data_IF_537392628966
#
_entry.id   IF_537392628966
#
_cell.length_a   1.000
_cell.length_b   1.000
_cell.length_c   1.000
_cell.angle_alpha   90.00
_cell.angle_beta   90.00
_cell.angle_gamma   90.00
#
_symmetry.space_group_name_H-M   'P 1'
#
loop_
_entity.id
_entity.type
_entity.pdbx_description
1 polymer ?
#
# COMPACT_ATOMS: atom_id res chain seq x y z
N UNK A 1 6.40 -3.35 -17.34
CA UNK A 1 4.93 -3.00 -17.79
C UNK A 1 4.27 -2.66 -16.30
N UNK A 2 3.60 -1.38 -16.89
CA UNK A 2 2.76 -0.85 -15.60
C UNK A 2 1.45 -0.53 -16.75
N UNK A 3 0.48 -0.91 -15.84
CA UNK A 3 -1.53 -0.54 -16.35
C UNK A 3 -2.19 0.12 -15.40
N UNK A 4 -2.17 0.82 -15.82
CA UNK A 4 -3.79 1.76 -15.20
C UNK A 4 -4.98 1.62 -15.51
N UNK A 5 -6.22 1.48 -15.08
CA UNK A 5 -7.41 0.94 -14.99
C UNK A 5 -8.20 1.45 -14.15
N UNK A 6 -8.94 2.60 -15.05
CA UNK A 6 -10.52 2.60 -13.84
C UNK A 6 -11.68 1.94 -14.54
N UNK A 7 -11.52 0.39 -13.47
CA UNK A 7 -12.63 -0.10 -13.43
C UNK A 7 -14.30 0.05 -13.06
N UNK A 8 -14.34 1.41 -12.76
CA UNK A 8 -15.67 1.73 -12.37
C UNK A 8 -16.26 2.83 -13.47
N UNK A 9 -15.69 3.43 -14.90
CA UNK A 9 -16.56 3.04 -15.80
C UNK A 9 -17.09 1.84 -16.83
N UNK A 10 -16.67 0.86 -16.34
CA UNK A 10 -17.40 -0.51 -16.91
C UNK A 10 -18.89 -0.49 -16.55
N UNK A 11 -18.91 0.20 -15.16
CA UNK A 11 -20.33 0.17 -14.65
C UNK A 11 -21.63 1.28 -14.80
N UNK A 12 -22.65 1.35 -14.95
CA UNK A 12 -23.40 2.42 -14.86
C UNK A 12 -23.13 3.73 -14.23
N UNK A 13 -22.63 4.57 -14.88
CA UNK A 13 -22.94 5.90 -14.42
C UNK A 13 -23.65 6.41 -13.08
N UNK A 14 -24.74 6.02 -13.36
CA UNK A 14 -25.58 6.44 -11.89
C UNK A 14 -25.10 5.70 -10.36
N UNK A 15 -24.37 4.70 -10.75
CA UNK A 15 -24.24 3.87 -9.39
C UNK A 15 -23.01 5.13 -8.68
N UNK A 16 -22.09 5.36 -9.45
CA UNK A 16 -21.25 6.72 -8.78
C UNK A 16 -19.85 6.44 -8.56
N UNK A 17 -19.61 4.80 -9.16
CA UNK A 17 -18.34 3.71 -8.56
C UNK A 17 -17.31 4.07 -9.07
N UNK A 18 -16.30 4.28 -8.45
CA UNK A 18 -14.88 4.40 -8.70
C UNK A 18 -14.17 3.54 -7.95
N UNK A 19 -13.01 2.62 -8.94
CA UNK A 19 -12.86 1.64 -8.70
C UNK A 19 -11.29 2.04 -10.14
N UNK A 20 -10.12 2.38 -9.12
CA UNK A 20 -8.88 2.63 -10.40
C UNK A 20 -7.83 0.94 -9.59
N UNK A 21 -8.02 0.61 -10.82
CA UNK A 21 -7.15 -0.59 -10.62
C UNK A 21 -5.29 0.09 -11.19
N UNK A 22 -4.13 -0.44 -10.14
CA UNK A 22 -2.68 -0.13 -10.68
C UNK A 22 -2.37 -1.44 -10.87
N UNK A 23 -1.89 -2.21 -11.67
CA UNK A 23 -0.88 -3.27 -11.96
C UNK A 23 0.47 -2.61 -12.21
N UNK A 24 1.74 -3.24 -11.61
CA UNK A 24 3.04 -2.86 -12.78
C UNK A 24 4.02 -4.11 -12.15
N UNK A 25 4.27 -4.81 -13.26
CA UNK A 25 5.68 -5.86 -12.98
C UNK A 25 6.88 -5.45 -13.97
N UNK A 26 7.86 -5.49 -12.89
CA UNK A 26 9.34 -5.17 -13.39
C UNK A 26 10.04 -5.88 -13.43
N UNK A 27 10.83 -6.99 -14.06
CA UNK A 27 11.69 -7.69 -13.96
C UNK A 27 13.15 -7.10 -14.58
N UNK A 28 14.07 -7.72 -13.49
CA UNK A 28 15.80 -7.01 -14.26
C UNK A 28 16.83 -8.04 -13.92
N UNK A 29 17.24 -8.58 -15.05
CA UNK A 29 18.02 -9.34 -15.24
C UNK A 29 19.63 -8.79 -15.49
N UNK A 30 20.48 -8.82 -14.52
CA UNK A 30 22.18 -8.73 -14.65
C UNK A 30 22.72 -9.56 -14.80
N UNK A 31 23.85 -9.43 -15.37
CA UNK A 31 24.87 -11.04 -15.41
C UNK A 31 26.16 -9.72 -15.08
N UNK A 32 27.42 -10.22 -14.13
CA UNK A 32 28.08 -9.99 -13.90
C UNK A 32 28.77 -9.86 -15.53
N UNK A 33 30.48 -9.54 -15.48
CA UNK A 33 31.16 -9.36 -16.21
C UNK A 33 32.45 -10.10 -15.89
N UNK A 34 32.47 -9.93 -14.27
CA UNK A 34 33.38 -10.64 -13.97
C UNK A 34 32.80 -11.81 -12.83
N UNK A 35 33.48 -13.07 -12.51
CA UNK A 35 33.04 -13.86 -11.31
C UNK A 35 32.44 -13.13 -10.46
N UNK A 36 31.75 -13.47 -9.61
CA UNK A 36 31.11 -13.15 -8.56
C UNK A 36 32.18 -13.63 -7.14
N UNK A 37 32.87 -14.09 -7.32
CA UNK A 37 34.03 -14.74 -5.69
C UNK A 37 35.61 -14.33 -6.46
N UNK A 38 35.48 -14.28 -7.95
CA UNK A 38 36.80 -13.94 -8.07
C UNK A 38 36.95 -12.75 -8.94
N UNK A 39 37.01 -11.13 -8.56
CA UNK A 39 36.72 -10.19 -9.34
C UNK A 39 38.02 -9.93 -10.22
N UNK A 40 38.67 -10.71 -10.31
CA UNK A 40 39.59 -10.23 -11.47
C UNK A 40 39.55 -11.32 -12.30
N UNK A 41 38.67 -12.64 -12.24
CA UNK A 41 38.90 -13.38 -13.66
C UNK A 41 37.19 -12.83 -14.13
N UNK A 42 37.25 -12.91 -15.69
CA UNK A 42 36.00 -12.85 -16.38
C UNK A 42 35.50 -14.19 -16.20
N UNK A 43 33.80 -13.85 -16.11
CA UNK A 43 32.90 -15.19 -16.27
C UNK A 43 32.88 -16.10 -17.35
N UNK A 44 33.37 -15.26 -18.56
CA UNK A 44 33.29 -16.51 -19.75
C UNK A 44 34.55 -17.11 -19.45
N UNK A 45 35.66 -16.32 -19.09
CA UNK A 45 36.54 -17.58 -19.01
C UNK A 45 36.19 -18.84 -18.03
N UNK A 46 35.65 -18.52 -17.35
CA UNK A 46 35.56 -19.62 -16.00
C UNK A 46 33.97 -20.71 -17.20
N UNK A 47 33.39 -20.12 -17.37
CA UNK A 47 32.27 -21.12 -18.61
C UNK A 47 33.13 -21.69 -19.61
N UNK A 48 34.15 -21.21 -20.34
CA UNK A 48 34.85 -21.84 -21.10
C UNK A 48 35.37 -23.93 -20.31
N UNK A 49 35.72 -23.24 -19.08
CA UNK A 49 36.66 -24.83 -18.45
C UNK A 49 35.37 -25.54 -17.86
N UNK A 50 33.67 -24.93 -17.40
CA UNK A 50 33.26 -25.54 -16.57
C UNK A 50 31.99 -26.38 -17.44
N UNK A 51 31.94 -27.86 -16.87
CA UNK A 51 31.08 -29.02 -17.64
C UNK A 51 29.26 -27.96 -17.61
N UNK A 52 29.29 -27.43 -16.53
CA UNK A 52 27.60 -27.07 -16.50
C UNK A 52 27.67 -25.73 -16.46
N UNK A 53 27.66 -25.08 -17.68
CA UNK A 53 27.74 -23.86 -18.16
C UNK A 53 26.59 -23.08 -17.73
N UNK A 54 25.59 -23.84 -17.81
CA UNK A 54 24.13 -23.40 -17.08
C UNK A 54 24.15 -22.99 -15.99
N UNK A 55 24.46 -23.78 -15.04
CA UNK A 55 24.38 -23.69 -13.37
C UNK A 55 24.73 -22.74 -12.85
N UNK A 56 26.26 -22.37 -13.50
CA UNK A 56 27.42 -21.06 -13.06
C UNK A 56 26.31 -20.11 -13.51
N UNK A 57 26.53 -20.08 -14.83
CA UNK A 57 25.58 -18.46 -15.43
C UNK A 57 23.99 -18.13 -14.48
N UNK A 58 23.39 -19.46 -14.04
CA UNK A 58 21.77 -19.14 -13.65
C UNK A 58 22.47 -18.63 -12.10
N UNK A 59 23.44 -19.03 -11.86
CA UNK A 59 24.19 -18.63 -10.06
C UNK A 59 24.48 -17.30 -10.10
N UNK A 60 25.37 -16.77 -11.12
CA UNK A 60 26.29 -15.40 -11.07
C UNK A 60 25.28 -15.04 -11.50
N UNK A 61 23.54 -14.40 -12.10
CA UNK A 61 23.07 -13.61 -12.41
C UNK A 61 22.16 -13.36 -10.92
N UNK A 62 22.44 -11.65 -11.76
CA UNK A 62 21.47 -10.66 -10.48
C UNK A 62 19.96 -10.45 -10.88
N UNK A 63 18.92 -11.56 -10.24
CA UNK A 63 17.65 -11.20 -10.86
C UNK A 63 16.97 -9.98 -9.67
N UNK A 64 16.28 -9.56 -10.20
CA UNK A 64 14.94 -8.51 -9.56
C UNK A 64 14.01 -8.91 -10.09
N UNK A 65 13.16 -9.40 -9.07
CA UNK A 65 11.42 -9.19 -10.34
C UNK A 65 10.18 -8.84 -8.90
N UNK A 66 9.86 -7.92 -9.60
CA UNK A 66 8.99 -6.76 -8.98
C UNK A 66 7.40 -6.68 -9.50
N UNK A 67 6.57 -7.44 -8.37
CA UNK A 67 5.04 -7.29 -9.19
C UNK A 67 4.48 -6.80 -8.09
N UNK A 68 3.25 -5.27 -8.13
CA UNK A 68 2.31 -5.31 -7.50
C UNK A 68 0.78 -4.81 -8.53
N UNK A 69 -0.11 -4.68 -6.97
CA UNK A 69 -1.22 -4.73 -7.70
C UNK A 69 -2.06 -3.61 -6.51
N UNK A 70 -3.03 -2.57 -6.98
CA UNK A 70 -3.35 -2.03 -6.19
C UNK A 70 -4.26 -1.59 -6.60
N UNK A 71 -5.52 -1.13 -5.83
CA UNK A 71 -6.74 -0.29 -5.86
C UNK A 71 -6.76 0.49 -4.84
N UNK A 72 -6.77 2.04 -5.54
CA UNK A 72 -6.52 2.88 -4.34
C UNK A 72 -7.58 4.17 -4.41
N UNK A 73 -8.16 3.96 -3.33
CA UNK A 73 -9.47 5.23 -3.16
C UNK A 73 -10.33 4.27 -4.07
N UNK A 74 -10.96 2.97 -3.34
CA UNK A 74 -12.12 2.75 -3.78
C UNK A 74 -13.38 3.28 -2.99
N UNK A 75 -14.00 4.39 -3.69
CA UNK A 75 -15.15 5.50 -3.02
C UNK A 75 -16.30 5.30 -4.32
N UNK A 76 -17.36 5.54 -3.51
CA UNK A 76 -18.82 6.15 -4.38
C UNK A 76 -19.19 7.41 -4.50
N UNK A 77 -18.71 7.83 -5.54
CA UNK A 77 -19.12 9.23 -5.86
C UNK A 77 -20.63 9.81 -5.69
N UNK A 78 -21.23 10.65 -4.57
CA UNK A 78 -22.70 11.26 -4.61
C UNK A 78 -23.39 11.38 -6.03
N UNK A 79 -24.68 10.30 -6.47
CA UNK A 79 -25.26 10.79 -7.46
C UNK A 79 -26.48 11.59 -7.75
N UNK A 80 -26.60 11.95 -6.32
CA UNK A 80 -28.31 12.56 -6.19
C UNK A 80 -27.78 13.95 -5.13
N UNK A 81 -28.72 14.53 -5.00
CA UNK A 81 -28.91 15.86 -4.58
C UNK A 81 -29.53 15.75 -2.93
N UNK A 82 -29.43 14.54 -2.49
CA UNK A 82 -30.32 14.39 -1.23
C UNK A 82 -28.80 14.75 -0.01
N UNK A 83 -29.25 15.08 0.95
CA UNK A 83 -27.92 15.68 1.94
C UNK A 83 -27.02 13.81 2.26
N UNK A 84 -26.17 14.09 2.70
CA UNK A 84 -25.32 13.33 3.36
C UNK A 84 -25.69 12.48 4.53
N UNK A 85 -25.67 11.34 4.85
CA UNK A 85 -26.34 10.63 5.77
C UNK A 85 -24.80 10.02 6.41
N UNK A 86 -25.28 9.77 8.06
CA UNK A 86 -24.07 9.03 8.72
C UNK A 86 -23.60 8.31 8.48
N UNK A 87 -24.70 7.25 7.42
CA UNK A 87 -25.01 5.47 7.52
C UNK A 87 -24.16 5.34 5.65
N UNK A 88 -24.28 6.45 5.19
CA UNK A 88 -24.09 6.52 3.63
C UNK A 88 -22.63 6.09 3.04
N UNK A 89 -22.64 5.08 2.21
CA UNK A 89 -21.52 3.95 1.70
C UNK A 89 -20.61 5.43 1.13
N UNK A 90 -21.14 6.30 0.62
CA UNK A 90 -20.45 7.20 -0.15
C UNK A 90 -19.37 8.28 1.29
N UNK A 91 -19.58 7.92 2.39
CA UNK A 91 -18.27 8.53 3.17
C UNK A 91 -17.11 7.54 3.79
N UNK A 92 -17.04 6.08 2.71
CA UNK A 92 -16.13 5.12 3.11
C UNK A 92 -15.39 5.45 1.54
N UNK A 93 -14.02 5.63 2.09
CA UNK A 93 -13.17 5.23 1.22
C UNK A 93 -12.58 3.98 1.23
N UNK A 94 -11.76 2.86 0.47
CA UNK A 94 -11.10 1.65 0.74
C UNK A 94 -9.71 1.73 -0.37
N UNK A 95 -8.81 1.41 0.20
CA UNK A 95 -7.71 0.97 -0.67
C UNK A 95 -6.82 -0.37 0.06
N UNK A 96 -6.58 -1.07 -1.41
CA UNK A 96 -5.61 -1.86 -1.22
C UNK A 96 -4.62 -1.97 -2.24
N UNK A 97 -3.12 -2.52 -1.52
CA UNK A 97 -2.61 -2.84 -2.26
C UNK A 97 -1.67 -4.47 -1.83
N UNK A 98 -1.36 -5.36 -2.78
CA UNK A 98 -0.41 -6.21 -2.88
C UNK A 98 1.12 -6.04 -3.77
N UNK A 99 2.00 -6.21 -3.03
CA UNK A 99 3.45 -6.04 -3.93
C UNK A 99 3.96 -7.06 -3.19
N UNK A 100 4.75 -7.73 -4.36
CA UNK A 100 5.61 -8.91 -4.45
C UNK A 100 6.84 -8.78 -4.96
N UNK A 101 8.18 -8.32 -3.92
CA UNK A 101 9.41 -8.61 -4.50
C UNK A 101 10.64 -9.41 -4.41
N UNK A 102 11.18 -10.12 -6.00
CA UNK A 102 11.70 -11.66 -5.55
C UNK A 102 13.06 -11.11 -6.04
N UNK A 103 14.24 -11.13 -5.40
CA UNK A 103 15.53 -10.89 -5.33
C UNK A 103 16.62 -12.40 -5.24
N UNK A 104 17.20 -12.35 -5.59
CA UNK A 104 18.68 -13.14 -6.10
C UNK A 104 19.52 -12.72 -6.70
N UNK A 105 20.80 -13.15 -6.05
CA UNK A 105 22.26 -13.07 -6.98
C UNK A 105 23.42 -14.36 -6.76
N UNK A 106 24.23 -13.66 -6.40
CA UNK A 106 25.68 -15.22 -5.71
C UNK A 106 25.57 -15.40 -4.62
N UNK A 107 25.27 -14.29 -3.68
CA UNK A 107 25.11 -15.13 -2.32
C UNK A 107 23.51 -15.39 -1.66
N UNK A 108 22.76 -15.01 -2.29
CA UNK A 108 21.51 -15.21 -1.45
C UNK A 108 20.41 -16.31 -3.15
N UNK A 109 20.29 -17.02 -2.77
CA UNK A 109 19.38 -18.14 -3.74
C UNK A 109 18.38 -18.06 -3.73
N UNK A 110 17.40 -17.01 -2.77
CA UNK A 110 16.06 -16.32 -2.90
C UNK A 110 16.37 -15.43 -1.56
N UNK A 111 15.68 -14.03 -2.43
CA UNK A 111 14.88 -13.09 -1.34
C UNK A 111 13.55 -13.15 -1.62
N UNK A 112 12.30 -13.45 -1.22
CA UNK A 112 11.02 -12.92 -1.15
C UNK A 112 10.22 -12.30 -0.40
N UNK A 113 9.68 -11.12 -0.48
CA UNK A 113 8.81 -10.02 0.33
C UNK A 113 7.64 -10.00 -0.38
N UNK A 114 6.50 -10.40 0.26
CA UNK A 114 5.01 -9.97 0.16
C UNK A 114 4.74 -8.91 1.09
N UNK A 115 4.35 -7.97 0.51
CA UNK A 115 3.38 -6.90 1.21
C UNK A 115 2.43 -6.78 0.93
N UNK A 116 0.85 -6.94 1.96
CA UNK A 116 -0.51 -6.58 1.73
C UNK A 116 -0.81 -5.47 2.83
N UNK A 117 -1.23 -4.60 2.14
CA UNK A 117 -1.85 -2.96 3.01
C UNK A 117 -2.69 -2.87 2.49
N UNK A 118 -4.02 -3.13 3.24
CA UNK A 118 -5.49 -2.61 3.16
C UNK A 118 -5.62 -1.23 4.48
N UNK A 119 -6.48 -0.26 3.85
CA UNK A 119 -7.10 1.01 4.24
C UNK A 119 -8.51 1.22 4.00
N UNK A 120 -9.09 1.17 5.26
CA UNK A 120 -10.71 1.49 5.16
C UNK A 120 -10.84 2.71 6.32
N UNK A 121 -10.88 4.37 5.47
CA UNK A 121 -11.45 5.24 6.15
C UNK A 121 -12.67 6.25 5.74
N UNK A 122 -13.58 5.97 6.60
CA UNK A 122 -14.42 6.64 6.61
C UNK A 122 -14.99 8.37 7.36
N UNK A 123 -15.36 9.16 6.39
CA UNK A 123 -15.87 10.31 6.61
C UNK A 123 -16.98 11.51 6.84
N UNK A 124 -17.18 11.52 8.00
CA UNK A 124 -18.51 12.53 8.02
C UNK A 124 -18.51 13.76 8.18
N UNK A 125 -19.10 14.74 7.97
CA UNK A 125 -19.40 15.94 8.18
C UNK A 125 -20.57 16.61 8.68
N UNK A 126 -20.41 17.11 9.46
CA UNK A 126 -21.93 16.95 10.23
C UNK A 126 -22.31 18.76 9.47
N UNK A 127 -23.27 19.04 9.56
CA UNK A 127 -23.61 20.33 9.24
C UNK A 127 -23.80 21.41 10.15
N UNK A 128 -23.25 22.36 9.95
CA UNK A 128 -23.36 23.40 11.20
C UNK A 128 -24.49 23.40 11.44
N UNK A 129 -25.08 23.45 12.63
CA UNK A 129 -26.28 23.59 13.42
C UNK A 129 -26.31 24.74 14.90
N UNK A 130 -26.12 26.26 13.97
CA UNK A 130 -25.73 27.21 15.37
C UNK A 130 -27.11 27.28 16.50
N UNK A 131 -26.99 26.75 17.41
CA UNK A 131 -27.64 26.96 18.21
C UNK A 131 -28.04 28.01 19.32
N UNK A 132 -28.78 28.92 19.41
CA UNK A 132 -28.86 30.77 19.96
C UNK A 132 -29.80 30.50 21.73
N UNK A 133 -29.24 30.11 22.46
CA UNK A 133 -30.03 29.71 23.45
C UNK A 133 -31.00 30.98 24.20
N UNK A 134 -29.96 31.95 23.98
CA UNK A 134 -30.64 33.23 24.46
C UNK A 134 -31.51 34.37 23.26
N UNK A 135 -31.56 33.76 21.89
CA UNK A 135 -32.10 34.49 21.44
C UNK A 135 -33.92 34.91 21.72
N UNK A 136 -34.73 33.74 22.07
CA UNK A 136 -36.17 33.73 22.39
C UNK A 136 -35.86 34.39 24.00
N UNK A 137 -35.17 34.43 24.72
CA UNK A 137 -35.39 34.61 26.31
C UNK A 137 -35.11 36.63 26.31
N UNK A 138 -34.35 36.52 25.21
CA UNK A 138 -34.13 38.11 25.07
C UNK A 138 -35.13 38.81 23.72
N UNK A 139 -35.97 38.10 23.02
CA UNK A 139 -36.60 39.04 21.70
C UNK A 139 -37.31 40.28 22.02
N UNK A 140 -37.50 40.31 23.41
CA UNK A 140 -38.56 41.66 23.60
C UNK A 140 -37.74 42.91 24.08
N UNK A 141 -35.65 42.87 24.32
CA UNK A 141 -35.11 43.83 25.49
C UNK A 141 -34.12 44.19 24.02
N UNK A 142 -34.26 45.21 23.57
CA UNK A 142 -33.61 46.18 23.25
C UNK A 142 -32.84 47.00 23.88
N UNK A 143 -31.90 45.89 24.62
CA UNK A 143 -30.45 46.97 25.28
C UNK A 143 -29.32 46.38 24.33
N UNK A 144 -28.55 47.70 24.19
CA UNK A 144 -27.04 47.56 23.46
C UNK A 144 -26.05 46.40 24.27
N UNK A 145 -26.28 46.28 26.23
CA UNK A 145 -25.08 45.40 26.58
C UNK A 145 -26.00 44.00 26.31
N UNK A 146 -26.79 43.51 26.14
CA UNK A 146 -27.49 42.62 25.98
C UNK A 146 -26.79 42.08 25.12
N UNK A 147 -26.85 42.58 23.56
CA UNK A 147 -26.49 41.95 22.84
C UNK A 147 -25.79 40.82 22.10
N UNK A 148 -24.42 41.05 22.76
CA UNK A 148 -23.17 39.82 22.86
C UNK A 148 -24.24 38.55 23.48
N UNK A 149 -24.81 38.44 24.45
CA UNK A 149 -25.49 37.66 25.14
C UNK A 149 -26.94 37.03 23.90
N UNK A 150 -27.18 37.64 23.31
CA UNK A 150 -28.30 37.57 22.20
C UNK A 150 -27.52 37.12 20.93
N UNK A 151 -25.93 37.72 21.00
CA UNK A 151 -25.40 36.54 19.65
C UNK A 151 -25.16 35.75 19.84
N UNK A 152 -24.69 35.13 21.23
CA UNK A 152 -24.31 34.27 21.46
C UNK A 152 -24.60 32.51 21.12
N UNK A 153 -23.81 32.22 20.34
CA UNK A 153 -23.76 30.60 19.55
C UNK A 153 -23.51 29.48 19.40
N UNK A 154 -23.07 28.40 19.49
CA UNK A 154 -22.37 27.49 19.81
C UNK A 154 -22.86 26.22 19.18
N UNK A 155 -22.30 25.19 18.20
CA UNK A 155 -22.39 23.91 17.92
C UNK A 155 -22.58 23.10 18.56
N UNK A 156 -23.64 22.48 18.95
CA UNK A 156 -23.64 21.20 19.99
C UNK A 156 -22.76 20.19 19.39
N UNK A 157 -22.46 20.04 17.98
CA UNK A 157 -22.25 18.65 17.06
C UNK A 157 -21.25 18.78 16.41
N UNK A 158 -20.19 18.05 16.49
CA UNK A 158 -18.69 17.95 16.32
C UNK A 158 -18.96 18.20 14.57
N UNK A 159 -17.89 18.82 14.19
CA UNK A 159 -17.66 19.74 12.37
C UNK A 159 -17.78 18.17 11.96
N UNK A 160 -16.83 17.38 12.49
CA UNK A 160 -16.68 16.05 11.46
C UNK A 160 -16.50 14.64 11.96
N UNK A 161 -17.11 13.44 11.72
CA UNK A 161 -16.43 12.11 12.39
C UNK A 161 -15.24 11.11 11.25
N UNK A 162 -14.51 11.12 11.51
CA UNK A 162 -13.67 10.18 10.98
C UNK A 162 -13.13 9.11 11.83
N UNK A 163 -13.25 8.09 11.09
CA UNK A 163 -12.75 6.36 11.63
C UNK A 163 -11.59 5.73 10.87
N UNK A 164 -10.64 5.66 10.75
CA UNK A 164 -9.64 4.87 9.94
C UNK A 164 -9.14 3.63 10.31
N UNK A 165 -8.90 2.70 9.75
CA UNK A 165 -8.40 1.25 9.63
C UNK A 165 -7.61 1.01 8.96
N UNK A 166 -6.41 0.67 9.03
CA UNK A 166 -5.52 0.23 8.63
C UNK A 166 -4.49 -1.04 9.02
N UNK A 167 -4.88 -1.94 8.07
CA UNK A 167 -3.89 -3.01 8.31
C UNK A 167 -3.03 -3.78 7.06
N UNK A 168 -1.66 -3.79 7.93
CA UNK A 168 -0.58 -4.02 7.34
C UNK A 168 0.20 -5.54 7.42
N UNK A 169 -0.18 -6.41 6.43
CA UNK A 169 0.78 -7.47 6.89
C UNK A 169 1.81 -7.57 5.60
N UNK A 170 3.29 -8.51 6.85
CA UNK A 170 4.65 -8.39 5.68
C UNK A 170 4.91 -9.62 5.98
N UNK A 171 5.20 -10.78 4.54
CA UNK A 171 5.90 -11.65 4.48
C UNK A 171 7.40 -11.85 4.22
N UNK A 172 7.98 -12.21 4.57
CA UNK A 172 9.60 -12.16 4.15
C UNK A 172 10.47 -13.66 4.37
N UNK A 173 11.08 -13.96 3.30
CA UNK A 173 11.48 -15.53 3.56
C UNK A 173 13.26 -15.15 2.72
N UNK A 174 14.17 -15.88 3.26
CA UNK A 174 15.11 -15.19 2.24
C UNK A 174 15.76 -16.84 3.04
N UNK A 175 16.82 -17.05 1.73
CA UNK A 175 17.71 -18.11 1.83
C UNK A 175 19.12 -17.96 1.27
N UNK A 176 20.19 -17.91 2.01
CA UNK A 176 21.71 -17.93 1.58
C UNK A 176 22.05 -18.96 0.99
N UNK A 177 22.92 -18.99 0.00
CA UNK A 177 24.03 -19.81 -0.52
C UNK A 177 24.85 -19.89 0.35
N UNK A 178 25.32 -21.41 1.26
CA UNK A 178 27.17 -21.82 1.46
C UNK A 178 28.01 -21.50 0.01
N UNK A 179 28.71 -20.90 0.21
CA UNK A 179 30.02 -20.34 -0.97
C UNK A 179 30.92 -21.24 0.20
N UNK A 180 31.67 -22.35 -0.71
CA UNK A 180 33.02 -22.74 0.33
C UNK A 180 34.25 -21.81 -0.31
N UNK A 181 35.23 -22.11 0.47
CA UNK A 181 36.78 -21.46 0.16
C UNK A 181 37.09 -22.21 -1.64
N UNK A 182 36.67 -23.01 -2.06
CA UNK A 182 36.58 -23.43 -3.37
C UNK A 182 36.01 -22.65 -5.03
N UNK A 183 34.56 -21.95 -4.14
CA UNK A 183 33.91 -21.14 -4.82
C UNK A 183 32.61 -21.82 -5.11
N UNK A 184 32.55 -23.50 -4.57
CA UNK A 184 31.73 -24.36 -5.24
C UNK A 184 30.06 -24.20 -3.98
N UNK A 185 29.05 -24.36 -4.42
CA UNK A 185 27.79 -23.91 -3.74
C UNK A 185 28.13 -25.59 -3.17
N UNK A 186 27.44 -25.36 -1.95
CA UNK A 186 27.03 -26.62 -0.71
C UNK A 186 25.25 -26.73 -1.62
N UNK A 187 24.96 -28.04 -1.42
CA UNK A 187 23.43 -28.19 -1.80
C UNK A 187 22.66 -28.11 0.18
N UNK A 188 23.36 -28.44 0.82
CA UNK A 188 23.30 -28.58 2.37
C UNK A 188 22.91 -27.11 3.25
N UNK A 189 22.16 -26.41 2.95
CA UNK A 189 21.73 -25.49 3.70
C UNK A 189 20.56 -25.79 4.17
N UNK A 190 20.25 -24.68 5.74
CA UNK A 190 19.98 -24.69 6.28
C UNK A 190 18.73 -24.12 6.15
N UNK A 191 17.35 -24.16 6.43
CA UNK A 191 16.46 -23.47 6.07
C UNK A 191 16.38 -22.20 6.60
N UNK A 192 16.01 -20.85 6.55
CA UNK A 192 16.36 -19.69 7.40
C UNK A 192 14.47 -20.03 7.61
N UNK A 193 14.32 -19.48 8.80
CA UNK A 193 13.02 -19.78 8.95
C UNK A 193 12.11 -18.38 8.79
N UNK A 194 10.98 -18.21 8.03
CA UNK A 194 10.11 -17.08 7.59
C UNK A 194 9.91 -16.19 8.05
N UNK A 195 9.94 -14.98 8.53
CA UNK A 195 9.68 -13.92 9.20
C UNK A 195 8.13 -13.70 9.57
N UNK A 196 6.69 -13.44 9.23
CA UNK A 196 5.71 -13.19 9.58
C UNK A 196 5.20 -11.85 10.40
N UNK A 197 4.86 -10.90 9.72
CA UNK A 197 4.54 -9.42 10.28
C UNK A 197 2.80 -9.03 10.10
N UNK A 198 2.19 -8.89 10.96
CA UNK A 198 0.74 -8.51 10.73
C UNK A 198 0.47 -7.16 11.94
N UNK A 199 0.01 -6.32 11.59
CA UNK A 199 -0.44 -5.15 12.02
C UNK A 199 -1.84 -4.41 11.94
N UNK A 200 -2.39 -4.11 12.99
CA UNK A 200 -3.41 -3.41 12.76
C UNK A 200 -3.48 -2.15 13.43
N UNK A 201 -4.05 -1.05 12.74
CA UNK A 201 -3.89 0.57 13.92
C UNK A 201 -5.84 0.80 13.05
N UNK A 202 -5.99 1.44 13.99
CA UNK A 202 -7.70 1.92 14.40
C UNK A 202 -6.87 3.62 14.79
N UNK A 203 -7.90 4.61 14.33
CA UNK A 203 -7.89 6.03 14.87
C UNK A 203 -8.79 6.70 14.61
#
# INVERSE_FOLDING_TARGET
LVTNLNAGQLLPENWGIQIPISYTSSKEISKPKYDSYYDDIQLNNILDITQNKDSVINQSKVISNSKSFSILGLSKRKTNDKKAKIYDIENLNFSYSYSENKYQDFEMDYSDKKMVMANAQYSYSFENVSVYPFEKLLENKDSKYLKWLKEFNFNPLPNSLTFSGNYNRTLFSQKFREVNYLGVISNNQIPIPEFRQSKFMFD
#
